data_IF_150199791615
#
_entry.id   IF_150199791615
#
_cell.length_a   1.000
_cell.length_b   1.000
_cell.length_c   1.000
_cell.angle_alpha   90.00
_cell.angle_beta   90.00
_cell.angle_gamma   90.00
#
_symmetry.space_group_name_H-M   'P 1'
#
loop_
_entity.id
_entity.type
_entity.pdbx_description
1 polymer ?
#
# COMPACT_ATOMS: atom_id res chain seq x y z
N UNK A 1 34.61 23.40 32.18
CA UNK A 1 32.87 23.76 31.82
C UNK A 1 32.28 23.15 32.04
N UNK A 2 30.82 23.16 32.62
CA UNK A 2 29.67 22.32 32.78
C UNK A 2 29.48 22.15 31.39
N UNK A 3 28.51 21.23 30.66
CA UNK A 3 27.96 20.92 30.02
C UNK A 3 26.79 21.96 29.41
N UNK A 4 26.25 22.34 30.35
CA UNK A 4 25.46 23.32 30.14
C UNK A 4 25.67 24.68 29.70
N UNK A 5 26.70 25.26 30.21
CA UNK A 5 27.14 26.17 29.71
C UNK A 5 28.03 26.35 28.39
N UNK A 6 28.08 25.20 27.78
CA UNK A 6 28.49 24.95 26.24
C UNK A 6 27.18 24.84 25.83
N UNK A 7 26.28 24.23 26.21
CA UNK A 7 25.04 24.10 24.89
C UNK A 7 24.79 25.78 24.98
N UNK A 8 24.43 26.69 26.17
CA UNK A 8 24.01 27.59 26.48
C UNK A 8 24.84 28.84 25.26
N UNK A 9 25.88 28.60 25.77
CA UNK A 9 27.18 29.26 24.49
C UNK A 9 26.33 28.76 22.91
N UNK A 10 26.80 28.06 22.68
CA UNK A 10 26.29 27.38 21.29
C UNK A 10 24.89 28.05 20.49
N UNK A 11 23.74 28.21 21.96
CA UNK A 11 22.63 28.94 21.08
C UNK A 11 22.87 30.57 21.02
N UNK A 12 23.76 31.10 21.67
CA UNK A 12 24.25 31.94 21.31
C UNK A 12 24.51 32.34 20.55
N UNK A 13 25.67 31.97 20.03
CA UNK A 13 26.50 31.94 18.97
C UNK A 13 25.63 31.40 17.44
N UNK A 14 24.74 30.42 17.53
CA UNK A 14 23.97 30.56 16.49
C UNK A 14 23.08 31.85 15.96
N UNK A 15 22.60 32.41 17.16
CA UNK A 15 21.37 33.72 16.74
C UNK A 15 22.95 34.87 16.75
N UNK A 16 23.68 34.99 16.73
CA UNK A 16 25.07 35.88 15.81
C UNK A 16 25.06 35.96 14.75
N UNK A 17 24.76 34.28 13.54
CA UNK A 17 25.02 34.50 12.55
C UNK A 17 23.73 33.72 12.03
N UNK A 18 22.84 34.36 12.27
CA UNK A 18 21.08 34.05 12.21
C UNK A 18 21.21 33.65 10.11
N UNK A 19 21.38 34.23 9.06
CA UNK A 19 21.22 34.01 8.06
C UNK A 19 21.91 33.05 7.39
N UNK A 20 23.02 32.78 8.50
CA UNK A 20 23.69 31.62 7.56
C UNK A 20 22.89 30.15 8.57
N UNK A 21 23.02 30.05 9.77
CA UNK A 21 22.07 29.08 10.41
C UNK A 21 21.42 28.87 9.72
N UNK A 22 20.28 29.81 9.65
CA UNK A 22 18.91 29.82 8.86
C UNK A 22 18.61 28.90 7.65
N UNK A 23 19.82 29.27 6.32
CA UNK A 23 20.20 28.93 5.36
C UNK A 23 20.46 27.42 5.35
N UNK A 24 21.43 26.73 6.36
CA UNK A 24 21.72 25.71 6.55
C UNK A 24 20.69 24.86 7.30
N UNK A 25 19.85 25.16 8.17
CA UNK A 25 19.22 24.31 8.97
C UNK A 25 17.72 24.07 7.84
N UNK A 26 17.22 25.27 6.96
CA UNK A 26 16.67 25.23 6.00
C UNK A 26 16.98 23.72 4.89
N UNK A 27 17.95 24.06 4.51
CA UNK A 27 18.72 22.87 3.54
C UNK A 27 18.43 21.65 4.26
N UNK A 28 18.94 21.31 5.35
CA UNK A 28 18.94 20.22 6.42
C UNK A 28 17.39 19.73 6.28
N UNK A 29 16.06 20.55 6.49
CA UNK A 29 14.97 20.23 6.59
C UNK A 29 14.46 20.07 5.27
N UNK A 30 15.00 20.04 4.23
CA UNK A 30 14.20 19.37 2.63
C UNK A 30 14.80 18.30 2.55
N UNK A 31 15.88 17.83 2.96
CA UNK A 31 16.09 16.45 3.51
C UNK A 31 15.17 15.89 4.67
N UNK A 32 15.00 16.14 5.83
CA UNK A 32 14.18 15.67 6.50
C UNK A 32 13.03 15.85 6.20
N UNK A 33 12.04 16.27 5.77
CA UNK A 33 11.16 16.71 5.30
C UNK A 33 10.59 15.71 3.89
N UNK A 34 11.58 15.42 2.87
CA UNK A 34 11.49 14.48 2.16
C UNK A 34 11.28 12.78 2.50
N UNK A 35 12.34 12.75 3.53
CA UNK A 35 12.50 11.44 4.40
C UNK A 35 11.54 10.99 5.13
N UNK A 36 10.55 11.89 5.96
CA UNK A 36 9.34 12.10 6.78
C UNK A 36 8.32 12.04 6.01
N UNK A 37 7.97 12.58 4.42
CA UNK A 37 6.88 12.29 3.64
C UNK A 37 6.73 10.39 3.63
N UNK A 38 8.40 9.84 2.49
CA UNK A 38 8.52 8.68 2.24
C UNK A 38 7.97 8.04 3.52
N UNK A 39 8.51 8.33 4.97
CA UNK A 39 8.01 7.33 5.81
C UNK A 39 6.40 7.34 6.05
N UNK A 40 5.10 8.17 5.99
CA UNK A 40 4.52 8.11 5.93
C UNK A 40 3.54 7.85 5.19
N UNK A 41 4.26 8.25 3.82
CA UNK A 41 3.14 7.45 2.69
C UNK A 41 3.56 5.82 2.52
N UNK A 42 4.94 5.16 2.86
CA UNK A 42 5.46 3.60 3.30
C UNK A 42 4.12 3.30 4.01
N UNK A 43 4.02 3.84 5.57
CA UNK A 43 3.14 3.42 6.44
C UNK A 43 1.95 3.59 6.38
N UNK A 44 1.66 4.53 5.57
CA UNK A 44 -0.21 4.54 4.87
C UNK A 44 -0.06 3.58 4.07
N UNK A 45 0.66 3.66 3.44
CA UNK A 45 0.02 2.47 1.76
C UNK A 45 0.32 1.27 2.23
N UNK A 46 1.03 0.96 3.45
CA UNK A 46 1.34 -0.41 4.06
C UNK A 46 -0.32 -1.15 5.23
N UNK A 47 -0.66 0.02 5.52
CA UNK A 47 -1.93 0.25 6.29
C UNK A 47 -2.89 -0.15 5.67
N UNK A 48 -2.86 0.37 4.38
CA UNK A 48 -3.78 0.63 3.38
C UNK A 48 -3.93 -0.78 2.65
N UNK A 49 -2.77 -1.38 2.17
CA UNK A 49 -2.86 -2.73 1.70
C UNK A 49 -3.50 -3.46 2.14
N UNK A 50 -2.71 -3.33 3.86
CA UNK A 50 -2.86 -4.53 4.38
C UNK A 50 -4.64 -4.56 4.74
N UNK A 51 -5.43 -3.64 4.76
CA UNK A 51 -6.92 -3.36 4.90
C UNK A 51 -7.37 -3.98 4.20
N UNK A 52 -6.60 -3.51 2.71
CA UNK A 52 -7.35 -4.30 1.05
C UNK A 52 -7.41 -5.65 1.23
N UNK A 53 -6.32 -6.24 1.52
CA UNK A 53 -6.26 -7.59 1.48
C UNK A 53 -6.42 -8.33 1.99
N UNK A 54 -6.49 -7.87 3.55
CA UNK A 54 -7.60 -8.80 4.79
C UNK A 54 -8.55 -9.09 4.79
N UNK A 55 -9.44 -7.64 3.84
CA UNK A 55 -10.85 -7.91 2.88
C UNK A 55 -10.97 -8.60 2.07
N UNK A 56 -9.84 -8.97 1.10
CA UNK A 56 -10.10 -9.84 -0.10
C UNK A 56 -9.83 -11.36 -0.37
N UNK A 57 -9.04 -11.60 0.95
CA UNK A 57 -9.18 -13.34 1.13
C UNK A 57 -8.73 -13.89 2.56
N UNK A 58 -8.58 -14.75 2.28
CA UNK A 58 -8.13 -15.66 3.78
C UNK A 58 -6.67 -16.48 3.39
N UNK A 59 -5.99 -16.58 5.03
CA UNK A 59 -4.31 -16.75 4.75
C UNK A 59 -4.45 -18.69 4.08
N UNK A 60 -5.83 -18.84 4.14
CA UNK A 60 -5.54 -20.53 3.92
C UNK A 60 -5.99 -20.15 2.47
N UNK A 61 -6.04 -19.14 1.68
CA UNK A 61 -6.42 -19.24 -0.31
C UNK A 61 -5.53 -19.65 -0.84
N UNK A 62 -5.40 -20.00 -1.72
CA UNK A 62 -4.59 -20.34 -3.00
C UNK A 62 -4.73 -19.75 -4.27
N UNK A 63 -4.35 -19.22 -5.14
CA UNK A 63 -4.90 -18.85 -6.69
C UNK A 63 -3.58 -19.67 -7.23
N UNK A 64 -4.45 -20.64 -8.02
CA UNK A 64 -3.94 -21.00 -8.80
C UNK A 64 -4.70 -20.64 -10.43
N UNK A 65 -3.27 -20.68 -11.55
CA UNK A 65 -3.46 -20.08 -12.94
C UNK A 65 -3.11 -21.26 -13.65
N UNK A 66 -2.84 -20.89 -15.19
CA UNK A 66 -1.87 -21.33 -16.02
C UNK A 66 -0.37 -21.16 -16.04
N UNK A 67 0.38 -21.60 -16.36
CA UNK A 67 1.72 -20.75 -16.44
C UNK A 67 1.61 -20.49 -18.07
N UNK A 68 1.83 -18.59 -17.71
CA UNK A 68 2.64 -18.24 -19.20
C UNK A 68 3.93 -18.26 -19.37
N UNK A 69 4.26 -19.06 -20.60
CA UNK A 69 5.47 -18.97 -21.23
C UNK A 69 5.27 -18.11 -21.58
N UNK A 70 6.35 -16.17 -21.28
CA UNK A 70 5.97 -15.46 -22.43
C UNK A 70 6.53 -15.27 -23.36
N UNK A 71 7.89 -16.70 -23.39
CA UNK A 71 8.47 -16.54 -24.45
C UNK A 71 8.40 -17.33 -25.50
N UNK A 72 7.15 -18.14 -25.60
CA UNK A 72 6.73 -19.42 -26.61
C UNK A 72 5.18 -18.48 -26.65
N UNK A 73 4.89 -18.58 -28.35
CA UNK A 73 3.30 -18.40 -28.41
C UNK A 73 3.17 -19.46 -28.91
N UNK A 74 1.53 -19.71 -28.33
CA UNK A 74 0.98 -21.20 -28.21
C UNK A 74 0.97 -21.61 -29.70
N UNK A 75 0.88 -23.00 -30.12
CA UNK A 75 0.50 -23.15 -31.31
C UNK A 75 -0.77 -23.38 -31.64
N UNK A 76 -1.24 -22.82 -32.60
CA UNK A 76 -2.65 -22.57 -33.25
C UNK A 76 -3.03 -24.06 -33.87
N UNK A 77 -4.18 -24.80 -32.92
CA UNK A 77 -4.79 -25.71 -33.21
C UNK A 77 -4.29 -26.44 -32.00
N UNK A 78 -3.85 -26.68 -31.25
CA UNK A 78 -3.43 -26.90 -29.51
C UNK A 78 -4.94 -27.27 -29.26
N UNK A 79 -5.32 -28.51 -28.53
CA UNK A 79 -6.14 -28.46 -27.79
C UNK A 79 -6.39 -28.01 -26.28
N UNK A 80 -5.32 -26.88 -26.21
CA UNK A 80 -5.28 -26.14 -24.96
C UNK A 80 -6.28 -25.01 -24.81
N UNK A 81 -7.61 -24.63 -24.19
CA UNK A 81 -8.36 -23.65 -24.59
C UNK A 81 -7.42 -22.06 -24.27
N UNK A 82 -7.50 -21.48 -25.11
CA UNK A 82 -6.84 -20.34 -25.42
C UNK A 82 -7.83 -19.23 -25.13
N UNK A 83 -7.04 -18.03 -24.33
CA UNK A 83 -8.32 -17.10 -24.27
C UNK A 83 -7.94 -16.29 -25.49
N UNK A 84 -8.74 -15.17 -25.92
CA UNK A 84 -7.95 -14.02 -27.01
C UNK A 84 -7.33 -13.10 -26.30
N UNK A 85 -6.99 -13.43 -25.21
CA UNK A 85 -5.09 -12.77 -25.27
C UNK A 85 -4.06 -13.71 -25.03
N UNK A 86 -4.42 -14.92 -25.43
CA UNK A 86 -3.34 -15.98 -25.50
C UNK A 86 -2.57 -16.93 -24.37
N UNK A 87 -3.73 -16.52 -23.52
CA UNK A 87 -3.03 -17.38 -22.10
C UNK A 87 -3.97 -18.53 -22.34
N UNK A 88 -3.14 -19.81 -21.87
CA UNK A 88 -3.94 -21.23 -21.63
C UNK A 88 -4.84 -21.11 -20.30
N UNK A 89 -5.77 -21.28 -20.35
CA UNK A 89 -7.12 -21.73 -19.71
C UNK A 89 -7.32 -22.46 -18.55
N UNK A 90 -8.00 -22.63 -17.41
CA UNK A 90 -7.62 -23.73 -16.88
C UNK A 90 -9.36 -24.14 -17.04
N UNK A 91 -9.75 -25.57 -17.25
CA UNK A 91 -10.85 -26.27 -17.44
C UNK A 91 -11.63 -27.10 -16.35
N UNK A 92 -12.59 -27.62 -16.46
CA UNK A 92 -13.45 -28.42 -15.44
C UNK A 92 -12.36 -29.11 -14.98
N UNK A 93 -11.53 -30.27 -16.06
CA UNK A 93 -10.96 -31.68 -15.73
C UNK A 93 -9.53 -31.07 -14.47
N UNK A 94 -8.91 -29.29 -14.40
CA UNK A 94 -8.01 -29.29 -13.96
C UNK A 94 -8.85 -28.84 -12.46
N UNK A 95 -9.99 -28.54 -12.32
CA UNK A 95 -10.59 -28.01 -11.52
C UNK A 95 -10.98 -29.53 -10.49
N UNK A 96 -11.67 -30.32 -11.16
CA UNK A 96 -11.52 -31.35 -10.51
C UNK A 96 -9.98 -32.23 -10.74
N UNK A 97 -9.57 -32.21 -10.73
CA UNK A 97 -7.49 -32.60 -10.29
C UNK A 97 -7.35 -31.90 -9.00
N UNK A 98 -7.77 -30.55 -8.58
CA UNK A 98 -7.49 -29.64 -7.67
C UNK A 98 -8.09 -30.18 -6.62
N UNK A 99 -9.30 -30.93 -7.02
CA UNK A 99 -10.25 -30.89 -5.31
C UNK A 99 -10.08 -31.90 -4.99
N UNK A 100 -9.31 -32.97 -5.91
CA UNK A 100 -8.75 -34.02 -4.85
C UNK A 100 -7.16 -33.73 -4.24
N UNK A 101 -6.72 -32.89 -3.82
CA UNK A 101 -5.52 -32.64 -3.65
C UNK A 101 -5.97 -32.59 -1.98
N UNK A 102 -4.67 -33.35 -1.39
CA UNK A 102 -5.05 -32.97 0.41
C UNK A 102 -5.06 -31.74 1.03
N UNK A 103 -5.57 -31.95 2.03
CA UNK A 103 -6.01 -30.21 2.70
C UNK A 103 -6.47 -29.64 1.81
N UNK A 104 -7.72 -29.86 0.84
CA UNK A 104 -8.00 -29.26 0.41
C UNK A 104 -9.28 -29.03 0.75
N UNK A 105 -9.92 -28.01 1.25
CA UNK A 105 -11.48 -27.58 1.71
C UNK A 105 -12.35 -26.93 0.68
N UNK A 106 -12.23 -26.30 -0.22
CA UNK A 106 -13.05 -25.46 -1.31
C UNK A 106 -12.16 -25.20 -2.90
N UNK A 107 -13.04 -25.69 -3.88
CA UNK A 107 -12.19 -25.18 -5.17
C UNK A 107 -13.03 -24.21 -5.89
N UNK A 108 -12.88 -23.38 -6.40
CA UNK A 108 -13.79 -22.46 -7.23
C UNK A 108 -13.00 -21.74 -7.79
N UNK A 109 -13.54 -22.01 -9.56
CA UNK A 109 -13.22 -20.96 -10.47
C UNK A 109 -13.72 -19.79 -10.95
N UNK A 110 -12.91 -18.97 -11.24
CA UNK A 110 -12.87 -17.76 -11.68
C UNK A 110 -14.17 -17.41 -13.01
N UNK A 111 -15.26 -17.11 -12.59
CA UNK A 111 -16.26 -17.44 -13.99
C UNK A 111 -16.35 -15.47 -13.82
N UNK A 112 -16.70 -15.52 -15.29
CA UNK A 112 -16.70 -14.26 -15.59
C UNK A 112 -18.30 -14.12 -16.71
N UNK A 113 -19.47 -13.98 -15.91
CA UNK A 113 -20.44 -13.31 -16.70
C UNK A 113 -20.59 -12.42 -17.14
N UNK A 114 -20.23 -11.02 -16.76
CA UNK A 114 -20.62 -10.16 -17.17
C UNK A 114 -21.16 -9.63 -18.80
N UNK A 115 -20.35 -10.36 -19.81
CA UNK A 115 -20.97 -10.87 -21.33
C UNK A 115 -21.84 -11.47 -21.50
N UNK A 116 -22.27 -12.65 -20.85
CA UNK A 116 -23.07 -13.15 -21.52
C UNK A 116 -24.70 -12.53 -20.54
N UNK A 117 -24.34 -11.76 -19.62
CA UNK A 117 -25.68 -11.04 -18.77
C UNK A 117 -26.12 -9.18 -19.84
N UNK A 118 -26.92 -9.94 -20.25
CA UNK A 118 -28.35 -9.00 -21.22
C UNK A 118 -28.29 -7.22 -20.34
N UNK A 119 -29.20 -7.47 -19.22
CA UNK A 119 -30.07 -6.74 -18.66
C UNK A 119 -30.25 -7.89 -17.22
N UNK A 120 -30.56 -6.44 -16.29
CA UNK A 120 -31.23 -6.71 -15.18
C UNK A 120 -32.72 -6.10 -14.99
N UNK A 121 -33.58 -7.04 -14.82
CA UNK A 121 -34.89 -6.39 -14.48
C UNK A 121 -34.96 -6.16 -12.91
N UNK A 122 -35.61 -4.80 -12.69
CA UNK A 122 -35.55 -4.61 -11.32
C UNK A 122 -37.49 -5.19 -10.93
N UNK A 123 -37.38 -5.73 -10.03
CA UNK A 123 -38.67 -5.72 -9.32
C UNK A 123 -39.81 -4.45 -9.12
N UNK A 124 -39.20 -3.12 -8.57
CA UNK A 124 -39.78 -1.74 -8.19
C UNK A 124 -40.59 -1.18 -9.59
N UNK A 125 -39.61 -1.28 -10.67
CA UNK A 125 -40.16 -0.63 -11.71
C UNK A 125 -39.73 -0.71 -13.01
N UNK A 126 -40.09 -2.42 -13.48
CA UNK A 126 -39.69 -2.79 -14.14
C UNK A 126 -38.48 -2.75 -15.52
N UNK A 127 -38.03 -2.16 -14.94
CA UNK A 127 -37.20 -1.09 -16.01
C UNK A 127 -35.90 -2.34 -15.69
N UNK A 128 -35.06 -2.67 -17.41
CA UNK A 128 -34.20 -3.34 -17.43
C UNK A 128 -33.03 -2.57 -17.83
N UNK A 129 -32.07 -2.87 -16.57
CA UNK A 129 -30.42 -2.05 -16.65
C UNK A 129 -29.66 -3.35 -16.77
N UNK A 130 -28.69 -2.47 -17.16
CA UNK A 130 -27.37 -2.82 -17.93
C UNK A 130 -26.78 -2.85 -16.62
N UNK A 131 -25.88 -3.66 -15.84
CA UNK A 131 -25.68 -3.58 -14.52
C UNK A 131 -24.12 -4.73 -14.66
N UNK A 132 -23.25 -4.22 -13.86
CA UNK A 132 -22.44 -5.09 -14.01
C UNK A 132 -22.44 -6.31 -13.07
N UNK A 133 -22.10 -7.30 -13.48
CA UNK A 133 -21.93 -8.76 -12.50
C UNK A 133 -20.66 -8.92 -12.29
N UNK A 134 -20.36 -9.30 -10.64
CA UNK A 134 -19.20 -9.21 -9.50
C UNK A 134 -19.57 -10.98 -9.35
N UNK A 135 -18.71 -11.26 -9.30
CA UNK A 135 -19.01 -13.08 -8.67
C UNK A 135 -17.89 -12.64 -7.40
N UNK A 136 -18.89 -13.45 -6.05
CA UNK A 136 -18.80 -13.30 -4.92
C UNK A 136 -17.25 -14.63 -4.80
N UNK A 137 -16.39 -14.18 -4.95
CA UNK A 137 -15.21 -14.64 -4.43
C UNK A 137 -14.65 -14.54 -2.71
N UNK A 138 -14.11 -14.69 -2.47
CA UNK A 138 -13.74 -15.22 -0.60
C UNK A 138 -13.13 -13.34 -0.37
N UNK A 139 -13.29 -13.45 1.22
CA UNK A 139 -13.08 -12.00 1.56
C UNK A 139 -14.45 -10.91 1.47
N UNK A 140 -14.26 -9.93 2.24
CA UNK A 140 -15.18 -8.87 2.53
C UNK A 140 -14.80 -7.68 2.21
N UNK A 141 -14.50 -7.42 0.65
CA UNK A 141 -14.31 -6.26 0.22
C UNK A 141 -15.21 -4.81 -0.08
N UNK A 142 -16.32 -5.04 0.55
CA UNK A 142 -17.41 -3.93 0.51
C UNK A 142 -17.75 -4.06 2.05
N UNK A 143 -18.68 -2.90 1.90
CA UNK A 143 -19.65 -2.65 3.40
C UNK A 143 -20.72 -2.71 3.26
N UNK A 144 -21.21 -3.57 3.86
CA UNK A 144 -22.58 -3.95 4.20
C UNK A 144 -23.71 -2.65 4.46
N UNK A 145 -24.15 -1.93 4.24
CA UNK A 145 -25.39 -1.35 4.51
C UNK A 145 -26.54 -1.58 4.86
N UNK A 146 -26.98 -2.30 4.35
CA UNK A 146 -28.74 -3.18 4.78
C UNK A 146 -28.73 -4.31 4.62
N UNK A 147 -29.04 -5.41 5.16
CA UNK A 147 -29.20 -7.00 5.60
C UNK A 147 -28.49 -7.73 6.19
N UNK A 148 -28.21 -8.86 5.71
CA UNK A 148 -27.32 -9.60 6.68
C UNK A 148 -26.46 -10.55 5.38
N UNK A 149 -25.24 -10.83 5.60
CA UNK A 149 -24.94 -11.84 5.39
C UNK A 149 -24.54 -13.42 6.17
N UNK A 150 -24.73 -14.82 6.03
CA UNK A 150 -24.88 -15.22 6.48
C UNK A 150 -23.38 -16.66 6.40
N UNK A 151 -22.84 -16.58 7.15
CA UNK A 151 -21.66 -17.34 6.56
C UNK A 151 -22.18 -18.83 6.21
N UNK A 152 -21.57 -18.95 5.09
CA UNK A 152 -21.83 -20.35 4.40
C UNK A 152 -20.84 -21.84 5.08
N UNK A 153 -20.80 -22.93 4.81
CA UNK A 153 -20.15 -23.78 5.27
C UNK A 153 -18.66 -23.80 4.56
N UNK A 154 -19.06 -23.63 3.34
CA UNK A 154 -17.82 -23.15 2.23
C UNK A 154 -17.24 -22.00 2.30
N UNK A 155 -17.50 -21.13 3.33
CA UNK A 155 -16.95 -19.50 3.94
C UNK A 155 -17.48 -18.81 2.57
N UNK A 156 -18.25 -18.99 2.11
CA UNK A 156 -19.10 -17.78 0.97
C UNK A 156 -19.77 -16.71 1.90
N UNK A 157 -19.99 -16.01 2.33
CA UNK A 157 -21.26 -14.98 2.91
C UNK A 157 -22.19 -15.06 2.07
N UNK A 158 -22.54 -15.89 0.97
CA UNK A 158 -24.26 -15.71 0.29
C UNK A 158 -23.87 -17.08 -0.33
N UNK A 159 -25.00 -17.42 -0.67
CA UNK A 159 -25.53 -18.99 -0.97
C UNK A 159 -26.27 -18.64 -2.11
N UNK A 160 -26.43 -19.87 -2.63
CA UNK A 160 -26.62 -20.07 -4.27
C UNK A 160 -28.56 -19.29 -4.37
N UNK A 161 -28.98 -18.62 -5.45
CA UNK A 161 -29.67 -17.73 -5.85
C UNK A 161 -29.99 -16.38 -5.23
N UNK A 162 -28.78 -16.41 -4.22
CA UNK A 162 -29.18 -14.60 -3.33
C UNK A 162 -28.24 -14.06 -4.24
N UNK A 163 -28.64 -12.34 -3.97
CA UNK A 163 -27.59 -11.54 -4.69
C UNK A 163 -26.99 -10.23 -3.60
N UNK A 164 -25.93 -10.01 -3.43
CA UNK A 164 -25.75 -8.11 -3.16
C UNK A 164 -26.11 -7.19 -4.28
N UNK A 165 -26.56 -6.55 -3.83
CA UNK A 165 -26.64 -5.06 -4.67
C UNK A 165 -26.11 -3.68 -4.19
N UNK A 166 -25.48 -3.30 -5.14
CA UNK A 166 -24.58 -2.13 -5.00
C UNK A 166 -25.66 -0.78 -4.76
N UNK A 167 -24.86 -0.20 -3.67
CA UNK A 167 -26.03 1.23 -3.13
C UNK A 167 -26.31 1.99 -4.16
N UNK A 168 -25.27 2.52 -5.02
CA UNK A 168 -25.32 3.61 -6.14
C UNK A 168 -26.32 3.02 -7.41
N UNK A 169 -26.59 1.71 -6.70
CA UNK A 169 -27.62 1.19 -7.93
C UNK A 169 -29.23 1.43 -7.75
N UNK A 170 -29.32 1.69 -6.13
CA UNK A 170 -30.97 1.79 -5.65
C UNK A 170 -31.85 2.62 -6.33
N UNK A 171 -31.22 4.02 -6.83
CA UNK A 171 -32.13 4.72 -7.61
C UNK A 171 -32.91 4.49 -8.94
N UNK A 172 -31.25 3.98 -9.91
CA UNK A 172 -31.89 3.14 -10.71
C UNK A 172 -32.77 2.08 -11.05
N UNK A 173 -32.66 1.36 -9.70
CA UNK A 173 -33.84 0.05 -9.91
C UNK A 173 -35.01 0.92 -9.10
N UNK A 174 -35.32 2.10 -8.65
CA UNK A 174 -36.41 2.17 -7.83
C UNK A 174 -36.69 2.12 -6.61
N UNK A 175 -35.44 1.93 -5.83
CA UNK A 175 -35.78 1.82 -4.34
C UNK A 175 -35.31 3.16 -3.66
N UNK A 176 -36.09 3.26 -2.96
CA UNK A 176 -36.08 4.92 -2.12
C UNK A 176 -34.89 4.63 -0.82
N UNK A 177 -34.64 3.10 -0.32
CA UNK A 177 -33.82 3.38 1.12
C UNK A 177 -33.15 1.83 0.30
N UNK A 178 -31.75 1.30 0.64
CA UNK A 178 -31.16 0.31 1.28
C UNK A 178 -31.59 -1.08 1.50
N UNK A 179 -32.37 -0.12 2.26
CA UNK A 179 -33.82 -1.87 3.64
C UNK A 179 -34.91 -2.02 2.69
N UNK A 180 -35.56 -0.90 1.90
CA UNK A 180 -36.26 -1.28 0.99
C UNK A 180 -36.10 -2.33 -0.77
N UNK A 181 -34.86 -2.26 -0.57
CA UNK A 181 -34.11 -3.96 -1.56
C UNK A 181 -34.09 -5.06 -0.95
N UNK A 182 -33.69 -5.16 0.11
CA UNK A 182 -33.53 -5.82 1.22
C UNK A 182 -34.74 -7.13 1.09
N UNK A 183 -34.78 -8.23 0.41
CA UNK A 183 -35.97 -9.57 0.47
C UNK A 183 -36.48 -8.72 -1.03
N UNK A 184 -36.28 -8.35 -1.86
CA UNK A 184 -36.60 -8.26 -3.23
C UNK A 184 -35.65 -9.09 -4.13
N UNK A 185 -36.75 -10.11 -5.08
CA UNK A 185 -36.06 -10.47 -6.81
C UNK A 185 -35.71 -9.99 -7.35
N UNK A 186 -34.86 -9.61 -7.74
CA UNK A 186 -34.36 -9.47 -9.38
C UNK A 186 -34.27 -10.18 -10.43
N UNK A 187 -33.95 -10.26 -11.37
CA UNK A 187 -34.03 -10.83 -12.71
C UNK A 187 -32.58 -10.72 -13.37
N UNK A 188 -31.89 -11.38 -13.60
CA UNK A 188 -30.84 -11.58 -14.70
C UNK A 188 -31.13 -12.39 -15.94
N UNK A 189 -31.39 -11.53 -17.09
CA UNK A 189 -31.16 -12.10 -18.29
C UNK A 189 -30.22 -12.19 -18.74
N UNK A 190 -29.72 -13.42 -18.98
CA UNK A 190 -28.26 -14.01 -19.67
C UNK A 190 -28.68 -14.50 -21.34
N UNK A 191 -28.13 -14.11 -22.41
CA UNK A 191 -27.64 -14.68 -23.76
C UNK A 191 -26.67 -14.88 -24.18
N UNK A 192 -26.73 -16.06 -24.76
CA UNK A 192 -25.35 -16.40 -25.49
C UNK A 192 -25.50 -17.41 -26.65
N UNK A 193 -24.27 -18.25 -27.21
CA UNK A 193 -24.59 -19.08 -28.10
C UNK A 193 -25.22 -20.34 -27.83
N UNK A 194 -25.09 -20.97 -26.19
CA UNK A 194 -26.00 -21.80 -25.93
C UNK A 194 -27.98 -21.23 -25.45
N UNK A 195 -28.28 -20.18 -25.81
CA UNK A 195 -29.16 -20.10 -25.57
C UNK A 195 -29.39 -18.75 -24.92
N UNK A 196 -31.05 -18.17 -24.14
CA UNK A 196 -31.11 -17.81 -23.44
C UNK A 196 -31.60 -18.07 -21.58
N UNK A 197 -31.06 -17.47 -21.10
CA UNK A 197 -31.29 -18.08 -19.27
C UNK A 197 -31.72 -16.70 -18.24
N UNK A 198 -32.63 -17.27 -17.55
CA UNK A 198 -33.18 -16.28 -16.57
C UNK A 198 -33.32 -16.58 -14.93
N UNK A 199 -32.19 -15.72 -14.67
CA UNK A 199 -32.10 -16.19 -13.09
C UNK A 199 -32.85 -15.61 -12.62
N UNK A 200 -33.28 -15.69 -11.36
CA UNK A 200 -34.45 -14.97 -10.05
C UNK A 200 -33.21 -14.95 -8.96
N UNK A 201 -32.68 -13.95 -8.44
CA UNK A 201 -31.85 -13.81 -7.46
C UNK A 201 -32.37 -12.97 -6.18
N UNK A 202 -32.44 -13.45 -5.31
CA UNK A 202 -33.42 -12.48 -3.81
C UNK A 202 -32.04 -11.86 -3.27
N UNK A 203 -32.25 -10.25 -3.25
CA UNK A 203 -31.07 -9.56 -2.78
C UNK A 203 -31.35 -9.70 -0.83
N UNK A 204 -30.16 -9.90 -0.82
CA UNK A 204 -30.33 -10.77 1.08
C UNK A 204 -29.34 -9.18 1.36
N UNK A 205 -28.48 -8.50 0.81
CA UNK A 205 -28.03 -6.77 1.03
C UNK A 205 -27.60 -6.53 0.53
N UNK A 206 -27.28 -5.39 0.82
CA UNK A 206 -26.36 -4.09 -0.04
C UNK A 206 -25.60 -3.62 0.52
N UNK A 207 -24.25 -3.31 -0.30
CA UNK A 207 -23.38 -3.05 -0.07
C UNK A 207 -22.94 -1.70 -1.07
N UNK A 208 -21.61 -1.23 -0.21
CA UNK A 208 -21.16 -0.02 -1.22
C UNK A 208 -19.70 -0.42 -0.75
N UNK A 209 -19.32 0.95 -1.37
CA UNK A 209 -17.24 0.69 -1.41
C UNK A 209 -16.83 0.74 0.30
N UNK A 210 -16.01 -0.04 0.60
CA UNK A 210 -15.71 -0.73 1.87
C UNK A 210 -13.88 0.44 1.68
N UNK A 211 -13.59 0.15 3.01
CA UNK A 211 -12.48 0.42 3.50
C UNK A 211 -11.25 -0.19 1.99
N UNK A 212 -11.64 -0.57 1.87
CA UNK A 212 -10.52 -1.38 0.75
C UNK A 212 -11.46 -1.43 -0.67
N UNK A 213 -11.59 -0.21 -1.16
CA UNK A 213 -12.78 -0.44 -2.70
C UNK A 213 -11.68 -0.15 -3.68
N UNK A 214 -10.05 -0.58 -3.74
CA UNK A 214 -9.38 -0.47 -4.75
C UNK A 214 -10.01 -2.00 -5.57
N UNK A 215 -10.89 -1.13 -6.94
CA UNK A 215 -11.31 -2.55 -7.36
C UNK A 215 -12.75 -2.87 -7.26
N UNK A 216 -13.13 -2.25 -6.40
CA UNK A 216 -14.98 -1.90 -6.26
C UNK A 216 -15.42 -1.77 -7.59
N UNK A 217 -16.30 -2.32 -7.60
CA UNK A 217 -16.92 -1.87 -8.93
C UNK A 217 -18.35 -2.32 -8.82
N UNK A 218 -19.52 -0.97 -8.30
CA UNK A 218 -21.06 -1.45 -8.38
C UNK A 218 -21.62 -2.26 -8.90
N UNK A 219 -22.35 -3.16 -8.88
CA UNK A 219 -22.71 -3.80 -9.09
C UNK A 219 -23.71 -4.71 -8.47
N UNK A 220 -24.01 -6.18 -9.08
CA UNK A 220 -25.21 -6.88 -8.73
C UNK A 220 -24.17 -8.44 -8.65
N UNK A 221 -23.64 -8.40 -6.80
CA UNK A 221 -22.95 -9.74 -6.66
C UNK A 221 -23.62 -11.21 -6.96
N UNK A 222 -23.11 -11.99 -7.45
CA UNK A 222 -23.91 -13.51 -6.97
C UNK A 222 -22.78 -14.68 -6.87
N UNK A 223 -23.30 -15.43 -6.20
CA UNK A 223 -22.15 -17.00 -6.26
C UNK A 223 -21.66 -17.38 -7.56
N UNK A 224 -20.69 -17.85 -7.46
CA UNK A 224 -19.82 -18.80 -8.15
C UNK A 224 -20.94 -20.05 -8.71
N UNK A 225 -21.65 -20.32 -7.88
CA UNK A 225 -22.52 -21.52 -8.45
C UNK A 225 -23.48 -21.10 -9.53
N UNK A 226 -24.34 -19.70 -8.90
CA UNK A 226 -25.46 -18.98 -10.24
C UNK A 226 -24.52 -18.52 -11.72
N UNK A 227 -23.18 -17.99 -11.18
CA UNK A 227 -22.37 -17.65 -12.59
C UNK A 227 -22.23 -18.88 -13.55
N UNK A 228 -21.81 -20.36 -12.58
CA UNK A 228 -21.40 -21.31 -13.20
C UNK A 228 -22.48 -21.52 -13.71
N UNK A 229 -23.87 -21.42 -13.53
CA UNK A 229 -25.28 -22.42 -14.12
C UNK A 229 -25.56 -21.11 -15.04
N UNK A 230 -25.01 -19.76 -15.06
CA UNK A 230 -25.49 -18.80 -16.32
C UNK A 230 -24.47 -19.41 -17.21
N UNK A 231 -23.30 -19.34 -17.07
CA UNK A 231 -22.15 -19.51 -17.80
C UNK A 231 -22.54 -20.97 -18.94
N UNK A 232 -23.07 -21.94 -18.15
CA UNK A 232 -23.26 -23.08 -18.87
C UNK A 232 -24.55 -23.32 -19.72
N UNK A 233 -25.22 -22.55 -19.32
CA UNK A 233 -26.54 -23.07 -20.03
C UNK A 233 -26.47 -21.80 -21.09
N UNK A 234 -25.70 -20.65 -21.22
CA UNK A 234 -25.53 -19.06 -22.40
C UNK A 234 -24.04 -19.90 -23.33
N UNK A 235 -22.86 -20.84 -23.14
CA UNK A 235 -22.05 -21.51 -23.28
C UNK A 235 -22.57 -22.14 -25.39
N UNK A 236 -21.49 -22.11 -25.64
CA UNK A 236 -22.03 -22.94 -26.81
C UNK A 236 -22.34 -24.15 -26.97
N UNK A 237 -22.99 -24.98 -27.29
CA UNK A 237 -22.72 -26.45 -27.03
C UNK A 237 -21.58 -26.79 -27.55
N UNK A 238 -20.94 -27.83 -26.70
CA UNK A 238 -19.81 -28.58 -26.51
C UNK A 238 -18.92 -28.01 -26.02
N UNK A 239 -19.00 -26.68 -25.74
CA UNK A 239 -18.02 -26.14 -25.75
C UNK A 239 -17.29 -26.16 -24.11
N UNK A 240 -16.59 -26.78 -24.05
CA UNK A 240 -16.07 -26.72 -22.60
C UNK A 240 -15.88 -25.40 -21.24
N UNK A 241 -15.90 -25.88 -20.07
CA UNK A 241 -15.78 -24.30 -19.35
C UNK A 241 -14.12 -23.76 -18.98
N UNK A 242 -13.84 -22.54 -19.22
CA UNK A 242 -12.61 -21.85 -19.60
C UNK A 242 -12.10 -20.96 -17.92
N UNK A 243 -11.78 -21.18 -17.92
CA UNK A 243 -11.00 -20.19 -16.25
C UNK A 243 -9.59 -19.74 -16.58
N UNK A 244 -9.49 -18.30 -16.12
CA UNK A 244 -8.07 -17.52 -16.01
C UNK A 244 -7.50 -17.99 -14.72
N UNK A 245 -8.07 -18.27 -13.69
CA UNK A 245 -7.75 -18.40 -12.33
C UNK A 245 -8.93 -19.62 -11.40
N UNK A 246 -8.25 -20.13 -10.69
CA UNK A 246 -8.70 -21.26 -9.70
C UNK A 246 -8.15 -21.24 -8.11
N UNK A 247 -9.63 -20.91 -7.59
CA UNK A 247 -9.31 -20.10 -6.18
C UNK A 247 -9.30 -21.93 -5.13
N UNK A 248 -8.31 -22.12 -4.88
CA UNK A 248 -8.08 -23.66 -3.91
C UNK A 248 -8.41 -22.75 -2.42
N UNK A 249 -9.39 -23.07 -1.69
CA UNK A 249 -9.12 -23.36 -0.33
C UNK A 249 -8.93 -24.68 0.67
N UNK A 250 -7.84 -23.94 1.57
CA UNK A 250 -7.45 -24.92 2.05
C UNK A 250 -7.90 -25.51 3.66
N UNK A 251 -7.88 -26.55 4.67
CA UNK A 251 -8.66 -26.71 5.21
C UNK A 251 -7.92 -26.07 6.52
N UNK A 252 -6.86 -25.58 6.60
CA UNK A 252 -6.11 -24.63 7.25
C UNK A 252 -5.17 -23.66 6.89
N UNK A 253 -5.08 -22.42 7.37
CA UNK A 253 -3.71 -21.50 7.07
C UNK A 253 -2.30 -21.98 7.11
N UNK A 254 -2.48 -23.18 7.44
CA UNK A 254 -0.73 -23.80 7.95
C UNK A 254 -0.41 -24.69 6.23
N UNK A 255 -1.92 -24.89 5.73
CA UNK A 255 -1.81 -25.66 4.55
C UNK A 255 -1.59 -25.36 3.74
N UNK A 256 -2.03 -23.84 3.10
CA UNK A 256 -2.00 -23.18 2.46
C UNK A 256 -0.74 -23.59 1.38
N UNK A 257 0.43 -23.72 1.88
CA UNK A 257 1.80 -23.71 1.38
C UNK A 257 2.12 -24.70 0.62
N UNK A 258 1.24 -26.28 1.22
CA UNK A 258 1.49 -27.68 0.94
C UNK A 258 0.19 -27.67 -0.34
N UNK A 259 -0.74 -27.12 0.14
CA UNK A 259 -1.79 -27.46 -0.97
C UNK A 259 -1.01 -26.61 -2.40
N UNK A 260 -0.29 -25.11 -2.49
CA UNK A 260 0.20 -24.77 -3.30
C UNK A 260 1.05 -25.60 -4.28
N UNK A 261 2.14 -26.14 -3.19
CA UNK A 261 3.25 -26.84 -3.31
C UNK A 261 2.82 -28.35 -4.39
N UNK A 262 1.55 -28.93 -3.81
CA UNK A 262 0.90 -30.28 -4.26
C UNK A 262 0.41 -29.98 -5.69
N UNK A 263 -0.29 -28.70 -5.76
CA UNK A 263 -1.12 -27.77 -7.32
C UNK A 263 -0.08 -27.78 -8.38
N UNK A 264 1.23 -27.62 -8.22
CA UNK A 264 2.55 -26.93 -8.77
C UNK A 264 2.89 -28.48 -9.67
N UNK A 265 2.98 -29.10 -8.55
CA UNK A 265 3.58 -30.21 -8.95
C UNK A 265 2.29 -30.92 -9.52
N UNK A 266 0.99 -31.14 -9.47
CA UNK A 266 0.27 -31.64 -10.38
C UNK A 266 -0.13 -31.12 -11.48
N UNK A 267 0.49 -30.23 -11.83
CA UNK A 267 0.27 -29.22 -13.58
C UNK A 267 1.33 -29.88 -13.93
N UNK A 268 2.28 -30.13 -13.60
CA UNK A 268 3.79 -30.72 -13.98
C UNK A 268 4.73 -29.40 -14.79
N UNK A 269 4.28 -28.21 -14.83
CA UNK A 269 4.57 -27.08 -15.07
C UNK A 269 4.06 -26.53 -16.09
N UNK A 270 2.62 -26.99 -15.91
CA UNK A 270 1.78 -26.13 -16.74
C UNK A 270 0.91 -25.19 -15.36
N UNK A 271 1.13 -25.09 -14.12
CA UNK A 271 0.51 -24.59 -13.35
C UNK A 271 1.44 -23.54 -12.60
N UNK A 272 0.92 -22.61 -12.30
CA UNK A 272 1.29 -21.64 -11.24
C UNK A 272 0.64 -21.05 -10.54
N UNK A 273 1.33 -21.84 -9.04
CA UNK A 273 0.39 -21.29 -7.87
C UNK A 273 1.12 -20.18 -6.89
N UNK A 274 -0.19 -19.44 -6.46
CA UNK A 274 0.64 -17.93 -5.72
C UNK A 274 -0.10 -18.79 -4.29
N UNK A 275 0.00 -18.31 -2.97
CA UNK A 275 -0.73 -18.28 -1.45
C UNK A 275 -1.18 -16.80 -1.46
N UNK A 276 -1.96 -16.72 -0.45
CA UNK A 276 -2.51 -15.31 -0.41
C UNK A 276 -1.50 -14.66 0.25
N UNK A 277 -0.94 -15.20 1.81
CA UNK A 277 0.69 -14.86 1.53
C UNK A 277 1.58 -13.87 1.18
N UNK A 278 1.80 -14.77 -0.52
CA UNK A 278 3.05 -14.51 -1.18
C UNK A 278 2.44 -13.48 -2.12
N UNK A 279 1.11 -13.28 -2.39
CA UNK A 279 0.45 -12.50 -2.97
C UNK A 279 0.48 -11.04 -2.41
N UNK A 280 0.40 -10.84 -0.82
CA UNK A 280 0.41 -9.66 0.08
C UNK A 280 1.82 -9.35 -0.16
N UNK A 281 2.80 -10.20 0.09
CA UNK A 281 4.34 -9.72 0.35
C UNK A 281 4.60 -8.94 -0.98
N UNK A 282 3.85 -9.61 -2.53
CA UNK A 282 4.47 -9.18 -3.63
C UNK A 282 3.56 -7.58 -3.64
N UNK A 283 2.54 -7.43 -3.59
CA UNK A 283 1.87 -6.07 -3.11
C UNK A 283 2.91 -5.21 -2.30
N UNK A 284 3.04 -5.76 -1.61
CA UNK A 284 3.78 -4.82 -0.43
C UNK A 284 4.97 -4.30 -0.55
N UNK A 285 6.04 -5.48 -1.58
CA UNK A 285 7.02 -5.31 -2.10
C UNK A 285 6.91 -3.70 -3.15
N UNK A 286 6.07 -4.08 -3.53
CA UNK A 286 6.34 -2.30 -4.54
C UNK A 286 6.02 -1.39 -3.74
N UNK A 287 5.11 -1.21 -2.80
CA UNK A 287 5.28 0.17 -1.55
C UNK A 287 6.36 0.36 -1.26
N UNK A 288 7.16 -0.91 -0.92
CA UNK A 288 8.40 -0.88 0.40
C UNK A 288 9.55 -0.23 -0.95
N UNK A 289 9.38 -1.04 -2.30
CA UNK A 289 10.24 -0.46 -3.66
C UNK A 289 10.38 0.88 -3.65
N UNK A 290 8.95 1.57 -3.88
CA UNK A 290 8.58 3.00 -3.87
C UNK A 290 9.35 3.97 -2.77
N UNK A 291 8.91 3.32 -1.65
CA UNK A 291 9.42 4.28 -0.03
C UNK A 291 11.11 4.45 -0.61
N UNK A 292 11.40 2.93 -0.37
CA UNK A 292 13.63 3.14 -0.85
C UNK A 292 13.78 3.94 -1.38
N UNK A 293 12.90 4.08 -2.20
CA UNK A 293 13.42 5.09 -4.01
C UNK A 293 13.31 6.53 -3.28
N UNK A 294 12.15 7.17 -2.37
CA UNK A 294 11.88 8.57 -2.25
C UNK A 294 12.67 8.92 -0.78
N UNK A 295 13.35 7.77 0.05
CA UNK A 295 14.42 7.41 1.03
C UNK A 295 15.66 7.71 0.58
N UNK A 296 15.85 6.89 -0.53
CA UNK A 296 17.09 7.34 -1.09
C UNK A 296 17.52 8.95 -1.97
N UNK A 297 15.95 9.25 -2.42
CA UNK A 297 16.66 10.97 -2.54
C UNK A 297 16.42 11.47 -1.23
N UNK A 298 15.88 11.21 -0.18
CA UNK A 298 15.70 12.40 0.28
C UNK A 298 17.41 11.53 1.52
N UNK A 299 18.04 10.77 1.32
CA UNK A 299 19.08 10.26 1.73
C UNK A 299 20.56 11.18 1.13
N UNK A 300 20.29 11.75 -0.36
CA UNK A 300 21.20 12.39 -1.31
C UNK A 300 21.17 14.20 -1.07
N UNK A 301 19.57 13.94 0.11
CA UNK A 301 19.49 15.85 -0.15
C UNK A 301 20.42 15.89 1.41
N UNK A 302 20.16 14.59 2.32
CA UNK A 302 20.72 14.99 3.66
C UNK A 302 22.52 14.98 3.40
N UNK A 303 23.20 14.50 2.45
CA UNK A 303 24.62 14.39 2.37
C UNK A 303 24.69 15.68 1.31
N UNK A 304 24.17 16.40 0.54
CA UNK A 304 23.88 17.46 0.58
C UNK A 304 24.18 18.89 0.98
N UNK A 305 23.46 18.37 2.02
CA UNK A 305 23.21 19.33 3.73
C UNK A 305 24.18 19.32 4.32
N UNK A 306 24.68 17.97 4.84
CA UNK A 306 25.82 17.77 5.46
C UNK A 306 27.57 18.86 4.93
N UNK A 307 27.49 18.68 3.29
CA UNK A 307 28.52 18.92 2.80
C UNK A 307 28.45 21.13 3.06
N UNK A 308 27.53 21.43 3.11
CA UNK A 308 26.88 23.14 3.68
C UNK A 308 26.72 23.17 4.96
N UNK A 309 26.75 21.98 5.76
CA UNK A 309 27.34 22.35 7.78
C UNK A 309 28.62 22.27 7.69
N UNK A 310 29.56 21.58 7.01
CA UNK A 310 30.81 21.37 6.45
C UNK A 310 31.63 22.91 6.26
N UNK A 311 31.02 23.39 4.96
CA UNK A 311 31.18 25.07 4.61
C UNK A 311 30.82 26.24 5.85
N UNK A 312 29.72 25.84 6.31
CA UNK A 312 29.37 26.91 7.04
C UNK A 312 30.32 27.10 8.33
N UNK A 313 30.64 25.16 8.87
CA UNK A 313 31.31 25.56 10.14
C UNK A 313 32.54 25.83 9.67
N UNK A 314 33.61 25.22 8.81
CA UNK A 314 34.50 26.23 8.31
C UNK A 314 34.78 27.71 8.67
N UNK A 315 33.62 28.38 7.85
CA UNK A 315 33.90 29.57 7.32
C UNK A 315 33.94 30.49 9.05
N UNK A 316 32.75 29.66 9.63
CA UNK A 316 32.60 29.95 11.30
C UNK A 316 33.89 29.84 11.92
N UNK A 317 34.75 29.05 12.07
CA UNK A 317 36.17 28.73 12.76
C UNK A 317 36.96 29.86 12.26
N UNK A 318 37.12 30.49 10.91
CA UNK A 318 38.16 31.20 10.50
C UNK A 318 37.36 32.44 11.00
N UNK A 319 36.34 32.74 10.96
CA UNK A 319 35.62 34.37 11.36
C UNK A 319 35.78 34.62 12.90
N UNK A 320 35.79 33.52 13.79
CA UNK A 320 35.78 33.36 15.01
C UNK A 320 37.29 32.98 15.55
N UNK A 321 38.29 33.06 14.77
CA UNK A 321 40.04 32.55 15.08
C UNK A 321 40.79 33.36 16.61
N UNK A 322 39.97 34.73 16.39
CA UNK A 322 41.00 35.51 17.79
C UNK A 322 39.87 35.14 19.10
N UNK A 323 38.49 34.78 18.85
CA UNK A 323 37.88 34.61 19.81
C UNK A 323 38.23 33.11 20.42
N UNK A 324 38.42 32.22 19.51
CA UNK A 324 39.22 30.52 19.71
C UNK A 324 40.12 31.01 20.38
N UNK A 325 41.09 32.25 19.99
CA UNK A 325 42.58 32.08 20.51
C UNK A 325 42.71 32.58 21.71
N UNK A 326 41.66 33.34 22.16
CA UNK A 326 41.25 34.30 23.24
C UNK A 326 40.80 33.11 24.12
N UNK A 327 40.00 32.56 24.05
CA UNK A 327 38.97 31.45 25.37
C UNK A 327 40.42 30.32 25.24
N UNK A 328 41.10 29.76 24.90
CA UNK A 328 42.70 29.40 25.02
C UNK A 328 43.52 29.67 25.43
N UNK A 329 43.44 30.93 25.72
CA UNK A 329 44.81 31.77 26.50
C UNK A 329 44.04 32.05 27.65
N UNK A 330 42.89 32.17 27.92
CA UNK A 330 41.93 31.96 29.28
C UNK A 330 42.20 31.09 30.09
N UNK A 331 42.20 29.61 29.50
CA UNK A 331 42.98 28.50 30.14
C UNK A 331 41.55 27.27 29.18
N UNK A 332 40.72 27.93 28.29
CA UNK A 332 39.99 26.37 27.60
C UNK A 332 40.53 25.76 27.17
N UNK A 333 40.19 24.53 27.81
CA UNK A 333 40.77 22.99 27.24
C UNK A 333 40.59 22.92 25.43
N UNK A 334 41.46 22.67 24.53
CA UNK A 334 41.38 22.48 23.00
C UNK A 334 39.99 21.42 22.88
N UNK A 335 39.81 20.75 24.02
CA UNK A 335 38.61 19.49 23.68
C UNK A 335 37.54 20.12 23.71
N UNK A 336 37.21 21.14 25.06
CA UNK A 336 35.73 21.83 24.77
C UNK A 336 35.63 23.08 23.96
N UNK A 337 37.01 23.43 23.23
CA UNK A 337 36.65 23.80 21.87
C UNK A 337 35.76 23.45 21.06
N UNK A 338 36.20 22.11 20.60
CA UNK A 338 35.60 21.07 20.05
C UNK A 338 34.54 20.30 19.77
N UNK A 339 34.03 20.31 21.09
CA UNK A 339 32.45 20.40 21.64
C UNK A 339 31.73 21.20 21.53
N UNK A 340 32.41 22.69 21.76
CA UNK A 340 31.29 23.70 21.71
C UNK A 340 30.67 23.56 20.06
N UNK A 341 31.33 23.43 18.90
CA UNK A 341 31.49 23.64 17.30
C UNK A 341 30.25 22.05 17.20
N UNK A 342 30.62 20.89 17.91
CA UNK A 342 29.88 19.74 17.91
C UNK A 342 28.17 20.41 18.54
N UNK A 343 28.39 20.23 19.17
CA UNK A 343 26.72 21.25 19.55
C UNK A 343 26.30 22.62 19.34
N UNK A 344 27.28 22.75 18.29
CA UNK A 344 26.24 24.29 17.27
C UNK A 344 25.76 23.25 16.27
N UNK A 345 26.32 22.34 15.78
CA UNK A 345 26.17 21.45 14.32
C UNK A 345 25.05 20.79 15.12
N UNK A 346 24.86 20.08 16.28
CA UNK A 346 23.66 19.20 16.58
C UNK A 346 22.44 19.98 16.78
N UNK A 347 23.03 21.45 16.81
CA UNK A 347 21.45 21.79 17.33
C UNK A 347 20.71 22.12 16.28
N UNK A 348 21.61 22.70 14.95
CA UNK A 348 21.42 22.51 13.65
C UNK A 348 20.33 21.82 13.09
N UNK A 349 21.15 20.56 13.01
CA UNK A 349 20.62 19.39 13.06
C UNK A 349 19.00 19.00 13.48
N UNK A 350 19.58 19.23 14.74
CA UNK A 350 17.86 19.11 15.84
C UNK A 350 17.11 20.17 15.39
N UNK A 351 17.19 21.52 14.57
CA UNK A 351 16.25 22.92 13.94
C UNK A 351 15.95 22.27 12.75
N UNK A 352 16.80 21.86 11.86
CA UNK A 352 16.56 21.69 10.59
C UNK A 352 15.52 20.29 10.68
N UNK A 353 15.83 19.31 11.50
CA UNK A 353 14.92 18.13 11.85
C UNK A 353 14.07 18.19 12.19
N UNK A 354 13.47 19.38 13.05
CA UNK A 354 11.88 19.60 13.87
C UNK A 354 11.33 20.28 12.81
N UNK A 355 12.23 21.10 12.36
CA UNK A 355 11.36 22.03 10.57
C UNK A 355 11.12 20.86 9.55
N UNK A 356 11.75 19.83 9.03
CA UNK A 356 11.79 19.23 8.19
C UNK A 356 10.46 17.81 8.72
N UNK A 357 10.65 17.30 9.91
CA UNK A 357 9.85 16.20 10.18
C UNK A 357 8.68 16.80 10.90
N UNK A 358 8.38 17.94 10.89
CA UNK A 358 7.17 18.69 11.73
C UNK A 358 6.22 19.02 10.41
N UNK A 359 7.44 19.99 9.36
CA UNK A 359 6.29 20.15 8.03
C UNK A 359 5.82 19.08 7.67
N UNK A 360 6.65 17.67 7.46
CA UNK A 360 6.07 16.59 6.72
C UNK A 360 5.00 16.17 8.02
N UNK A 361 4.81 15.89 8.96
CA UNK A 361 3.78 15.72 9.54
C UNK A 361 2.49 16.48 9.85
N UNK A 362 2.81 17.78 9.05
CA UNK A 362 1.56 18.50 8.79
C UNK A 362 0.66 18.98 7.78
N UNK A 363 1.73 17.86 6.55
CA UNK A 363 1.27 16.99 5.90
C UNK A 363 -0.45 16.33 5.73
N UNK A 364 -0.14 15.26 6.98
CA UNK A 364 -1.16 14.22 7.72
C UNK A 364 -2.38 15.32 7.56
N UNK A 365 -2.27 16.61 7.55
CA UNK A 365 -3.65 17.17 7.81
C UNK A 365 -4.30 17.35 6.57
N UNK A 366 -3.74 17.18 5.34
CA UNK A 366 -4.32 17.19 4.01
C UNK A 366 -4.94 15.65 3.58
N UNK A 367 -4.80 14.56 4.68
CA UNK A 367 -5.69 13.43 4.48
C UNK A 367 -6.79 13.47 4.09
N UNK A 368 -7.75 14.33 4.72
CA UNK A 368 -9.34 14.37 4.36
C UNK A 368 -9.19 15.09 2.54
N UNK A 369 -8.89 16.20 2.43
CA UNK A 369 -8.49 16.36 1.03
C UNK A 369 -8.09 15.61 0.24
N UNK A 370 -7.03 14.29 0.76
CA UNK A 370 -6.64 13.70 -0.41
C UNK A 370 -7.45 12.94 -0.77
N UNK A 371 -8.24 12.18 0.83
CA UNK A 371 -8.94 10.99 0.17
C UNK A 371 -10.25 11.70 -0.75
N UNK A 372 -11.11 12.43 -0.30
CA UNK A 372 -11.86 13.49 -0.91
C UNK A 372 -11.43 13.15 -2.48
N UNK A 373 -10.57 14.18 -2.72
CA UNK A 373 -10.04 14.23 -4.09
C UNK A 373 -9.69 12.45 -4.89
N UNK A 374 -9.09 11.84 -4.11
CA UNK A 374 -8.93 10.71 -5.11
C UNK A 374 -9.89 9.54 -4.48
N UNK A 375 -11.14 9.65 -4.56
CA UNK A 375 -12.28 9.01 -4.16
C UNK A 375 -12.27 8.29 -3.04
N UNK A 376 -11.26 7.96 -2.42
CA UNK A 376 -10.81 6.82 -1.62
C UNK A 376 -11.39 7.11 -0.51
N UNK A 377 -12.19 5.82 0.07
CA UNK A 377 -13.02 5.66 1.63
C UNK A 377 -12.76 6.93 2.68
N UNK A 378 -14.02 7.02 3.29
CA UNK A 378 -13.61 8.15 4.37
C UNK A 378 -12.77 7.51 5.80
N UNK A 379 -12.15 8.35 6.30
CA UNK A 379 -11.29 7.17 7.58
C UNK A 379 -9.43 7.00 7.01
N UNK A 380 -9.74 6.77 5.75
CA UNK A 380 -8.23 6.38 4.67
C UNK A 380 -7.22 7.32 5.44
N UNK A 381 -5.90 6.88 5.54
CA UNK A 381 -4.57 7.65 6.11
C UNK A 381 -3.40 7.55 4.93
N UNK A 382 -3.62 7.74 4.24
CA UNK A 382 -2.40 7.89 2.83
C UNK A 382 -1.35 8.47 3.09
N UNK A 383 -1.14 9.53 4.46
CA UNK A 383 0.33 10.26 4.90
C UNK A 383 -0.25 9.80 6.46
N UNK A 384 0.39 8.54 7.17
CA UNK A 384 0.20 8.12 8.34
C UNK A 384 1.83 8.65 9.40
N UNK A 385 1.74 9.81 9.85
CA UNK A 385 2.88 9.82 10.81
C UNK A 385 3.15 9.36 12.19
N UNK A 386 4.03 8.37 12.01
CA UNK A 386 4.70 7.65 13.48
C UNK A 386 5.32 8.04 14.28
N UNK A 387 4.98 8.70 15.64
CA UNK A 387 5.82 9.53 16.55
C UNK A 387 7.25 9.17 16.86
N UNK A 388 7.53 7.86 16.61
CA UNK A 388 8.62 7.31 16.72
C UNK A 388 9.56 7.72 15.76
N UNK A 389 9.20 7.51 14.55
CA UNK A 389 10.33 7.49 13.40
C UNK A 389 10.62 9.01 12.98
N UNK A 390 9.39 10.31 13.28
CA UNK A 390 9.78 11.39 13.35
C UNK A 390 10.86 11.68 14.14
N UNK A 391 10.76 11.22 15.91
CA UNK A 391 11.85 11.41 16.81
C UNK A 391 13.33 10.98 16.73
N UNK A 392 13.31 9.90 15.53
CA UNK A 392 14.27 9.21 15.21
C UNK A 392 14.89 9.85 14.14
N UNK A 393 14.16 10.31 13.07
CA UNK A 393 14.81 11.01 12.00
C UNK A 393 15.06 12.31 12.83
N UNK A 394 14.87 13.43 13.59
CA UNK A 394 15.61 14.32 14.28
C UNK A 394 16.99 13.97 15.00
N UNK A 395 16.73 13.00 15.53
CA UNK A 395 17.92 12.32 16.38
C UNK A 395 19.14 11.91 15.60
N UNK A 396 18.51 11.42 14.47
CA UNK A 396 19.43 11.05 13.36
C UNK A 396 20.31 12.63 12.44
N UNK A 397 19.51 13.19 12.37
CA UNK A 397 20.19 14.74 12.03
C UNK A 397 21.22 15.38 12.91
N UNK A 398 20.72 14.72 13.72
CA UNK A 398 21.45 15.96 15.29
C UNK A 398 22.78 15.27 15.10
N UNK A 399 22.91 13.51 15.09
CA UNK A 399 23.99 12.54 14.75
C UNK A 399 24.93 13.26 13.74
N UNK A 400 24.34 13.65 12.78
CA UNK A 400 24.86 13.57 11.47
C UNK A 400 25.22 15.53 11.07
N UNK A 401 25.16 16.10 11.93
CA UNK A 401 25.18 17.49 12.39
C UNK A 401 26.93 17.47 13.23
N UNK A 402 27.03 16.29 14.04
CA UNK A 402 27.55 15.92 14.97
C UNK A 402 28.46 15.39 13.91
N UNK A 403 28.64 14.37 13.12
CA UNK A 403 29.81 14.03 11.50
C UNK A 403 30.51 14.84 11.01
N UNK A 404 29.38 16.06 10.37
CA UNK A 404 29.43 17.17 9.79
C UNK A 404 30.48 17.83 10.36
N UNK A 405 30.53 18.26 11.80
CA UNK A 405 31.30 19.25 12.52
C UNK A 405 32.73 18.22 12.50
N UNK A 406 32.90 17.62 12.95
CA UNK A 406 33.86 16.26 12.81
C UNK A 406 35.25 17.27 12.13
N UNK A 407 35.54 17.13 11.24
CA UNK A 407 36.82 18.34 10.52
C UNK A 407 36.86 19.20 10.97
N UNK A 408 35.86 20.20 11.14
CA UNK A 408 36.11 21.73 11.44
C UNK A 408 36.25 22.07 12.66
N UNK A 409 35.76 21.47 13.38
CA UNK A 409 35.91 21.43 15.07
C UNK A 409 37.26 20.88 15.67
N UNK A 410 38.07 19.86 14.54
CA UNK A 410 39.36 19.30 14.65
C UNK A 410 40.18 20.60 14.57
N UNK A 411 39.93 21.03 13.61
CA UNK A 411 40.86 22.39 12.53
C UNK A 411 40.74 23.49 14.09
N UNK A 412 39.62 23.26 14.63
CA UNK A 412 39.66 24.98 15.88
C UNK A 412 40.14 24.63 17.23
N UNK A 413 40.15 23.07 17.34
CA UNK A 413 41.08 22.61 18.41
C UNK A 413 42.85 22.87 18.32
N UNK A 414 42.99 22.60 17.33
CA UNK A 414 44.44 23.01 16.47
C UNK A 414 45.08 24.32 16.70
N UNK A 415 44.28 25.40 16.67
CA UNK A 415 44.67 26.36 16.41
C UNK A 415 45.41 27.06 17.81
N UNK A 416 46.56 27.83 17.42
CA UNK A 416 47.86 28.15 18.99
C UNK A 416 47.15 29.33 18.91
N UNK A 417 46.76 29.42 20.35
CA UNK A 417 46.30 31.17 20.44
C UNK A 417 47.01 31.84 20.31
N UNK A 418 48.60 32.05 20.36
CA UNK A 418 49.33 33.11 19.91
C UNK A 418 49.10 33.69 18.57
N UNK A 419 49.25 32.38 17.39
CA UNK A 419 49.24 32.94 16.00
C UNK A 419 47.22 33.27 16.16
N UNK A 420 46.65 32.84 17.11
CA UNK A 420 45.51 33.13 16.60
C UNK A 420 44.75 34.53 16.99
N UNK A 421 45.75 35.05 17.77
CA UNK A 421 45.28 36.31 18.10
C UNK A 421 46.22 37.38 17.24
N UNK A 422 47.12 36.73 16.55
CA UNK A 422 47.80 37.95 16.10
C UNK A 422 47.24 37.95 14.39
N UNK A 423 46.13 37.02 13.57
CA UNK A 423 45.82 37.11 12.86
C UNK A 423 44.49 38.35 12.97
N UNK A 424 45.00 39.09 12.01
CA UNK A 424 44.43 40.17 11.35
C UNK A 424 43.00 39.77 10.74
#
# INVERSE_FOLDING_TARGET
MRRIDITRRAGRNLRQAKARTALTALAMSVGAFTIGVALMLGNGGRAFLTTVIESAGSASTVYVTHTRDETKLPEYGQNKAISETGAVMLSDDDVAKLSKLGHVKAVRPYVNVTQAVRYVESPANHKRLIASINVKNEGKSSKIVAGELTKTDDGTDLAPGQAILAKEYLADFGFGTAQDAVGKTITLHAEGPGGTHDTQLKIVAVETAGMASIGYQPGVTITTDDAMLINNKTKAPGKANQYFSVVVRADGDEHAAAVKDAAVKLGGGDYQAQTFAEAKEGMLSIINGAQYGLLAFGALALLASMFGIINTMYISVLERTQQIGLMKALGMRSRDVGKLFRYEAALIGIIGGVIGAGGASLLSLLNPWIVEKLKFEQGMQVLLPEAWQMIALVALLAILGIIASYLPSRKATKLDPIEALRAE
#
